data_IF_452676162354
#
_entry.id   IF_452676162354
#
_cell.length_a   1.000
_cell.length_b   1.000
_cell.length_c   1.000
_cell.angle_alpha   90.00
_cell.angle_beta   90.00
_cell.angle_gamma   90.00
#
_symmetry.space_group_name_H-M   'P 1'
#
loop_
_entity.id
_entity.type
_entity.pdbx_description
1 polymer ?
#
# COMPACT_ATOMS: atom_id res chain seq x y z
N UNK A 1 -33.19 16.90 18.40
CA UNK A 1 -33.30 16.97 16.85
C UNK A 1 -31.93 15.59 16.66
N UNK A 2 -32.29 14.56 16.35
CA UNK A 2 -31.12 14.04 16.70
C UNK A 2 -30.60 13.53 15.07
N UNK A 3 -29.70 14.35 14.59
CA UNK A 3 -28.70 13.58 13.03
C UNK A 3 -27.49 13.60 13.28
N UNK A 4 -27.25 12.03 13.57
CA UNK A 4 -26.15 11.40 13.41
C UNK A 4 -25.39 11.70 11.36
N UNK A 5 -24.08 12.46 12.00
CA UNK A 5 -22.91 12.70 10.40
C UNK A 5 -22.93 11.37 10.15
N UNK A 6 -23.29 10.44 9.58
CA UNK A 6 -22.95 10.19 8.24
C UNK A 6 -21.96 9.95 8.21
N UNK A 7 -21.15 8.44 8.20
CA UNK A 7 -19.77 8.36 8.02
C UNK A 7 -19.69 8.59 5.94
N UNK A 8 -18.45 9.35 6.51
CA UNK A 8 -17.63 9.71 4.84
C UNK A 8 -17.33 8.41 4.24
N UNK A 9 -17.80 7.73 3.90
CA UNK A 9 -17.34 6.40 3.54
C UNK A 9 -16.18 6.67 2.35
N UNK A 10 -14.92 6.01 2.69
CA UNK A 10 -13.85 5.77 1.90
C UNK A 10 -14.38 5.81 0.24
N UNK A 11 -13.88 7.00 -0.28
CA UNK A 11 -13.93 7.19 -1.96
C UNK A 11 -12.93 6.78 -2.23
N UNK A 12 -11.99 5.51 -2.86
CA UNK A 12 -11.30 5.03 -3.49
C UNK A 12 -11.40 3.12 -3.91
N UNK A 13 -12.26 3.05 -4.48
CA UNK A 13 -12.06 2.25 -4.95
C UNK A 13 -11.89 2.66 -6.63
N UNK A 14 -10.10 2.23 -7.03
CA UNK A 14 -9.78 2.86 -8.08
C UNK A 14 -8.46 1.75 -8.62
N UNK A 15 -9.46 0.46 -9.09
CA UNK A 15 -8.88 -0.22 -9.57
C UNK A 15 -6.91 -0.08 -10.24
N UNK A 16 -6.35 -1.08 -9.76
CA UNK A 16 -4.69 -1.17 -10.19
C UNK A 16 -4.02 -0.84 -12.22
N UNK A 17 -5.11 -0.03 -12.64
CA UNK A 17 -4.89 -0.51 -14.21
C UNK A 17 -4.04 0.89 -14.98
N UNK A 18 -3.53 2.02 -14.10
CA UNK A 18 -2.26 2.79 -14.33
C UNK A 18 -2.15 3.42 -13.37
N UNK A 19 -0.41 2.77 -12.83
CA UNK A 19 0.29 3.70 -11.79
C UNK A 19 0.74 4.95 -12.62
N UNK A 20 -0.05 5.96 -11.77
CA UNK A 20 -0.04 7.54 -12.25
C UNK A 20 1.54 7.68 -12.49
N UNK A 21 1.85 8.71 -13.53
CA UNK A 21 3.47 9.02 -13.82
C UNK A 21 3.86 9.62 -12.58
N UNK A 22 3.35 10.31 -11.55
CA UNK A 22 3.51 10.57 -10.21
C UNK A 22 3.67 9.62 -8.86
N UNK A 23 2.90 8.46 -9.03
CA UNK A 23 3.36 7.31 -7.92
C UNK A 23 4.02 6.49 -8.51
N UNK A 24 4.64 6.22 -10.18
CA UNK A 24 5.81 5.78 -10.57
C UNK A 24 6.65 5.97 -9.47
N UNK A 25 7.60 7.54 -9.55
CA UNK A 25 8.64 7.59 -8.84
C UNK A 25 8.46 6.86 -7.12
N UNK A 26 7.31 7.07 -6.55
CA UNK A 26 7.40 6.49 -5.02
C UNK A 26 7.42 4.74 -5.38
N UNK A 27 6.34 4.23 -6.63
CA UNK A 27 6.52 3.24 -5.96
C UNK A 27 7.96 1.96 -6.82
N UNK A 28 8.88 2.99 -7.83
CA UNK A 28 10.28 2.68 -8.25
C UNK A 28 10.92 3.18 -6.64
N UNK A 29 11.33 3.07 -5.82
CA UNK A 29 11.68 4.00 -5.05
C UNK A 29 11.48 3.42 -3.97
N UNK A 30 9.84 2.79 -3.76
CA UNK A 30 9.98 1.34 -2.76
C UNK A 30 9.96 -0.02 -3.32
N UNK A 31 10.06 0.02 -4.08
CA UNK A 31 10.53 -1.85 -4.92
C UNK A 31 11.95 -1.34 -4.87
N UNK A 32 12.55 -0.88 -4.70
CA UNK A 32 13.86 -1.41 -4.38
C UNK A 32 14.01 -1.26 -3.32
N UNK A 33 13.38 -1.04 -2.27
CA UNK A 33 13.43 -1.21 -0.77
C UNK A 33 12.95 -2.50 -0.62
N UNK A 34 11.35 -2.71 -0.83
CA UNK A 34 11.07 -4.39 -0.52
C UNK A 34 10.76 -5.48 -1.67
N UNK A 35 11.54 -4.98 -2.72
CA UNK A 35 11.42 -5.95 -3.99
C UNK A 35 10.49 -6.78 -4.25
N UNK A 36 9.47 -6.31 -4.30
CA UNK A 36 8.09 -6.53 -4.77
C UNK A 36 7.89 -5.57 -5.87
N UNK A 37 6.83 -6.38 -6.62
CA UNK A 37 6.17 -6.05 -7.89
C UNK A 37 5.55 -4.28 -8.22
N UNK A 38 5.46 -3.82 -8.85
CA UNK A 38 4.80 -1.99 -9.21
C UNK A 38 3.08 -2.10 -8.59
N UNK A 39 2.65 -3.17 -9.37
CA UNK A 39 1.24 -3.68 -8.76
C UNK A 39 1.40 -3.72 -6.95
N UNK A 40 2.01 -4.54 -6.71
CA UNK A 40 1.27 -5.08 -5.26
C UNK A 40 2.10 -3.33 -4.51
N UNK A 41 3.17 -2.99 -4.79
CA UNK A 41 3.40 -1.89 -4.03
C UNK A 41 2.12 -0.42 -4.45
N UNK A 42 1.87 -0.48 -5.44
CA UNK A 42 0.77 0.47 -5.51
C UNK A 42 -0.73 -0.01 -4.68
N UNK A 43 -1.48 -1.42 -4.95
CA UNK A 43 -1.89 -1.67 -3.99
C UNK A 43 -1.87 -0.95 -2.68
N UNK A 44 -0.51 -1.70 -2.19
CA UNK A 44 -0.36 -1.42 -0.38
C UNK A 44 -0.22 0.38 -0.10
N UNK A 45 -0.05 1.29 -1.00
CA UNK A 45 -0.09 2.68 -1.21
C UNK A 45 -1.73 2.58 -1.45
N UNK A 46 -2.06 2.15 -2.03
CA UNK A 46 -3.48 2.84 -1.44
C UNK A 46 -3.96 2.78 -0.53
N UNK A 47 -3.87 1.16 0.39
CA UNK A 47 -4.32 0.93 1.27
C UNK A 47 -3.64 1.58 2.74
N UNK A 48 -2.65 2.16 2.04
CA UNK A 48 -2.04 3.28 3.22
C UNK A 48 -2.15 4.75 2.71
N UNK A 49 -3.45 4.73 2.09
CA UNK A 49 -3.95 6.05 1.74
C UNK A 49 -2.57 6.98 1.04
N UNK A 50 -2.05 6.25 0.30
CA UNK A 50 -0.71 6.97 -0.82
C UNK A 50 -0.04 7.63 0.28
N UNK A 51 0.28 6.82 1.42
CA UNK A 51 1.18 7.58 2.48
C UNK A 51 3.00 5.98 1.48
N UNK A 52 3.69 7.00 1.14
CA UNK A 52 5.20 6.29 1.12
C UNK A 52 5.93 5.58 1.97
N UNK A 53 6.04 6.09 3.30
CA UNK A 53 6.70 5.58 4.37
C UNK A 53 5.93 5.09 4.80
N UNK A 54 4.55 4.23 5.34
CA UNK A 54 3.67 3.78 5.52
C UNK A 54 3.27 2.22 4.92
N UNK A 55 3.64 2.49 3.21
CA UNK A 55 3.44 1.86 2.48
C UNK A 55 5.31 0.68 2.37
N UNK A 56 6.32 1.70 2.79
CA UNK A 56 7.44 0.95 2.85
C UNK A 56 7.27 0.10 4.26
N UNK A 57 7.21 0.87 5.02
CA UNK A 57 7.37 0.29 6.88
C UNK A 57 6.31 -1.18 6.16
N UNK A 58 4.99 -1.61 5.94
CA UNK A 58 4.40 -2.17 6.08
C UNK A 58 4.47 -3.41 5.01
N UNK A 59 5.21 -2.73 3.59
CA UNK A 59 5.56 -4.08 2.53
C UNK A 59 6.71 -4.66 3.22
N UNK A 60 7.82 -3.81 3.97
CA UNK A 60 9.04 -4.40 4.66
C UNK A 60 8.44 -5.65 5.68
N UNK A 61 7.66 -4.89 6.97
CA UNK A 61 7.05 -6.29 7.74
C UNK A 61 6.20 -7.01 7.11
N UNK A 62 5.62 -7.01 5.87
CA UNK A 62 5.22 -7.88 5.30
C UNK A 62 5.84 -8.96 4.91
N UNK A 63 7.50 -8.31 4.13
CA UNK A 63 8.52 -8.93 3.65
C UNK A 63 9.84 -9.54 4.25
N UNK A 64 9.63 -9.19 5.39
CA UNK A 64 10.54 -9.26 6.39
C UNK A 64 9.94 -10.54 7.63
N UNK A 65 8.65 -10.36 7.09
CA UNK A 65 8.03 -12.43 7.65
C UNK A 65 9.16 -13.41 6.71
N UNK A 66 10.23 -13.27 7.10
CA UNK A 66 11.25 -14.63 6.96
C UNK A 66 10.34 -15.48 7.50
N UNK A 67 10.20 -16.72 6.81
CA UNK A 67 10.15 -17.76 6.96
C UNK A 67 11.15 -18.44 7.15
N UNK A 68 12.19 -17.40 7.52
CA UNK A 68 13.48 -18.33 8.49
C UNK A 68 12.97 -19.21 9.69
N UNK A 69 11.78 -20.41 9.01
CA UNK A 69 12.12 -21.06 9.65
C UNK A 69 10.69 -21.68 9.78
N UNK A 70 10.43 -23.11 9.09
CA UNK A 70 9.22 -24.22 8.79
C UNK A 70 8.83 -24.35 11.00
N UNK A 71 7.56 -23.17 11.40
CA UNK A 71 7.81 -23.85 12.36
C UNK A 71 6.67 -25.37 12.16
N UNK A 72 6.64 -26.16 13.36
CA UNK A 72 6.48 -27.61 13.18
C UNK A 72 5.67 -27.93 12.13
#
# INVERSE_FOLDING_TARGET
MSTARESGAAKNGGGLQSIPAASRKMVLSLKEIVNCTEAEIYAALKECNMDPDEAVHRLLSQGLSFPLYPKP
#
